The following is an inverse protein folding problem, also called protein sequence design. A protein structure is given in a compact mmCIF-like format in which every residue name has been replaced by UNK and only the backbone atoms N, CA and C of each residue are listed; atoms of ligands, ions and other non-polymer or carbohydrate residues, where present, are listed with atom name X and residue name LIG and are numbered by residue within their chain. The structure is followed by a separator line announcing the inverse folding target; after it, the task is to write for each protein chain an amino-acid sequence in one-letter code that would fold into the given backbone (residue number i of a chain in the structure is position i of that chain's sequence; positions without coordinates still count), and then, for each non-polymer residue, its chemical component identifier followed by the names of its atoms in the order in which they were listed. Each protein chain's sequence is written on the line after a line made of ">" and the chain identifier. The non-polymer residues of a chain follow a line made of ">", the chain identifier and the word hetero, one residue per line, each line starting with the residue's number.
data_IF_574540329909
#
_entry.id   IF_574540329909
#
_cell.length_a   1.000
_cell.length_b   1.000
_cell.length_c   1.000
_cell.angle_alpha   90.00
_cell.angle_beta   90.00
_cell.angle_gamma   90.00
#
_symmetry.space_group_name_H-M   'P 1'
#
loop_
_entity.id
_entity.type
_entity.pdbx_description
1 polymer ?
#
# COMPACT_ATOMS: atom_id res chain seq x y z
N UNK A 1 4.79 -5.08 -30.67
CA UNK A 1 4.18 -6.05 -29.48
C UNK A 1 3.32 -5.01 -28.89
N UNK A 2 1.77 -5.94 -28.19
CA UNK A 2 1.10 -4.62 -28.37
C UNK A 2 0.39 -4.59 -26.79
N UNK A 3 1.28 -4.00 -25.83
CA UNK A 3 1.43 -3.31 -24.58
C UNK A 3 0.52 -3.19 -24.37
N UNK A 4 -0.52 -4.10 -23.12
CA UNK A 4 -1.58 -3.67 -22.29
C UNK A 4 -1.64 -3.12 -21.54
N UNK A 5 -1.45 -1.80 -21.51
CA UNK A 5 -1.31 -1.00 -20.08
C UNK A 5 -3.05 -0.84 -19.69
N UNK A 6 -3.20 -2.22 -18.27
CA UNK A 6 -4.70 -2.33 -17.78
C UNK A 6 -4.55 -1.05 -16.12
N UNK A 7 -5.31 -0.35 -17.32
CA UNK A 7 -5.83 0.82 -16.57
C UNK A 7 -7.11 0.80 -15.67
N UNK A 8 -7.13 0.30 -14.55
CA UNK A 8 -8.30 0.38 -13.51
C UNK A 8 -8.65 1.88 -14.00
N UNK A 9 -10.02 2.30 -14.70
CA UNK A 9 -10.68 3.02 -14.75
C UNK A 9 -11.60 3.22 -13.32
N UNK A 10 -11.11 3.80 -12.60
CA UNK A 10 -11.81 4.78 -11.51
C UNK A 10 -13.40 4.64 -11.61
N UNK A 11 -14.31 3.99 -10.80
CA UNK A 11 -15.44 3.98 -10.57
C UNK A 11 -16.16 4.70 -9.20
N UNK A 12 -15.48 5.88 -9.33
CA UNK A 12 -16.43 7.09 -8.65
C UNK A 12 -18.07 6.85 -8.62
N UNK A 13 -18.74 6.66 -7.55
CA UNK A 13 -19.65 6.55 -7.33
C UNK A 13 -19.84 7.60 -5.96
N UNK A 14 -20.86 8.33 -5.74
CA UNK A 14 -20.85 9.56 -4.96
C UNK A 14 -22.38 9.38 -4.25
N UNK A 15 -22.28 9.06 -3.21
CA UNK A 15 -23.37 9.46 -2.37
C UNK A 15 -23.18 9.89 -0.61
N UNK A 16 -23.57 11.17 -0.94
CA UNK A 16 -24.32 12.17 -0.11
C UNK A 16 -24.18 12.05 1.09
N UNK A 17 -24.22 12.22 2.19
CA UNK A 17 -24.99 12.82 3.65
C UNK A 17 -24.20 13.52 4.58
N UNK A 18 -24.50 14.62 5.06
CA UNK A 18 -24.00 15.46 6.23
C UNK A 18 -24.46 14.73 7.48
N UNK A 19 -24.02 15.03 8.65
CA UNK A 19 -23.68 16.61 9.38
C UNK A 19 -23.14 15.96 10.94
N UNK A 20 -22.38 16.69 11.10
CA UNK A 20 -21.97 17.45 12.56
C UNK A 20 -22.09 16.42 13.86
N UNK A 21 -21.69 16.43 14.89
CA UNK A 21 -20.97 17.68 15.66
C UNK A 21 -19.47 17.00 16.89
N UNK A 22 -18.35 18.26 16.35
CA UNK A 22 -17.58 17.99 17.83
C UNK A 22 -17.45 17.29 18.87
N UNK A 23 -16.80 16.24 19.27
CA UNK A 23 -15.61 15.94 20.53
C UNK A 23 -14.46 16.38 20.90
N UNK A 24 -14.05 17.89 21.06
CA UNK A 24 -12.21 17.62 21.82
C UNK A 24 -12.32 17.11 22.74
N UNK A 25 -11.32 15.84 23.00
CA UNK A 25 -10.95 15.40 24.44
C UNK A 25 -9.27 15.34 24.01
N UNK A 26 -8.45 15.73 25.13
CA UNK A 26 -7.17 16.02 25.49
C UNK A 26 -5.94 14.72 24.90
N UNK A 27 -5.33 14.96 24.65
CA UNK A 27 -4.10 14.54 25.07
C UNK A 27 -3.64 13.05 25.61
N UNK A 28 -3.55 11.91 24.44
CA UNK A 28 -2.91 10.93 24.97
C UNK A 28 -1.65 10.50 23.37
N UNK A 29 -0.85 11.40 23.88
CA UNK A 29 0.24 11.25 22.91
C UNK A 29 1.16 10.11 23.22
N UNK A 30 0.36 9.07 23.31
CA UNK A 30 1.18 7.82 22.90
C UNK A 30 1.55 7.73 21.45
N UNK A 31 2.47 8.14 21.00
CA UNK A 31 3.94 8.30 19.70
C UNK A 31 3.20 6.40 19.46
N UNK A 32 2.30 6.71 18.57
CA UNK A 32 2.48 5.10 18.08
C UNK A 32 3.88 5.10 17.36
N UNK A 33 4.97 4.67 17.73
CA UNK A 33 6.27 4.42 17.74
C UNK A 33 6.40 2.95 16.57
N UNK A 34 6.65 3.30 15.47
CA UNK A 34 6.30 2.18 14.22
C UNK A 34 7.04 1.43 14.53
N UNK A 35 6.31 0.11 14.43
CA UNK A 35 7.70 -0.65 14.74
C UNK A 35 8.34 -0.94 14.21
N UNK A 36 9.34 -1.65 14.76
CA UNK A 36 10.73 -1.69 14.50
C UNK A 36 10.96 -1.87 12.69
N UNK A 37 11.05 -1.02 11.95
CA UNK A 37 11.67 -1.98 10.13
C UNK A 37 12.41 -2.64 10.34
N UNK A 38 12.42 -3.52 9.55
CA UNK A 38 14.13 -3.82 8.83
C UNK A 38 13.81 -2.61 8.07
N UNK A 39 14.90 -1.95 8.64
CA UNK A 39 14.77 -0.45 7.44
C UNK A 39 15.85 -0.38 6.51
N UNK A 40 16.73 -1.76 5.53
CA UNK A 40 16.65 -2.02 4.49
C UNK A 40 15.72 -2.43 3.58
N UNK A 41 14.38 -2.57 3.75
CA UNK A 41 13.67 -3.27 3.49
C UNK A 41 11.77 -2.60 3.77
N UNK A 42 11.92 -1.30 4.17
CA UNK A 42 10.75 -0.58 4.76
C UNK A 42 9.83 -0.43 3.75
N UNK A 43 9.95 -0.14 2.47
CA UNK A 43 9.36 -0.25 1.34
C UNK A 43 9.09 1.29 1.03
N UNK A 44 9.86 2.08 1.64
CA UNK A 44 9.54 3.81 1.24
C UNK A 44 10.40 4.43 0.47
N UNK A 45 10.30 3.23 -0.77
CA UNK A 45 11.24 3.51 -1.83
C UNK A 45 11.07 2.40 -2.85
N UNK A 46 11.71 2.45 -4.39
CA UNK A 46 12.00 1.64 -5.50
C UNK A 46 13.40 0.60 -4.44
N UNK A 47 13.78 1.29 -4.12
CA UNK A 47 15.78 0.74 -3.67
C UNK A 47 15.30 0.07 -2.07
N UNK A 48 14.18 0.09 -1.60
CA UNK A 48 13.35 -0.36 -0.25
C UNK A 48 12.46 -0.92 -0.02
N UNK A 49 12.09 -1.39 -1.19
CA UNK A 49 11.33 -1.96 -1.90
C UNK A 49 10.84 -3.31 -0.62
N UNK A 50 9.81 -3.60 -0.08
CA UNK A 50 9.52 -5.16 0.27
C UNK A 50 9.61 -6.23 -0.26
N UNK A 51 10.32 -6.94 0.03
CA UNK A 51 10.41 -8.14 -0.96
C UNK A 51 9.07 -9.10 -0.98
N UNK A 52 8.58 -9.82 -1.82
CA UNK A 52 7.10 -10.56 -1.65
C UNK A 52 7.53 -11.98 -2.38
N UNK A 53 8.13 -12.73 -1.52
CA UNK A 53 8.37 -14.43 -2.28
C UNK A 53 7.53 -15.38 -2.79
N UNK A 54 6.06 -14.43 -3.09
CA UNK A 54 4.93 -15.04 -4.03
C UNK A 54 5.61 -15.84 -5.12
N UNK A 55 5.01 -16.74 -6.28
CA UNK A 55 4.80 -17.09 -6.97
C UNK A 55 3.88 -17.24 -8.30
N UNK A 56 2.97 -16.92 -7.65
CA UNK A 56 1.50 -15.88 -8.79
C UNK A 56 1.00 -15.03 -8.00
N UNK A 57 0.51 -14.01 -9.28
CA UNK A 57 0.00 -12.55 -8.78
C UNK A 57 -1.09 -12.86 -7.72
N UNK A 58 -1.99 -13.89 -7.50
CA UNK A 58 -2.40 -13.74 -6.63
C UNK A 58 -1.83 -14.17 -4.82
N UNK A 59 -1.21 -14.96 -5.00
CA UNK A 59 -0.47 -15.10 -3.60
C UNK A 59 0.54 -13.51 -3.30
N UNK A 60 1.07 -12.79 -4.32
CA UNK A 60 1.45 -11.54 -4.33
C UNK A 60 1.00 -10.75 -3.56
N UNK A 61 -0.47 -10.36 -4.29
CA UNK A 61 -1.47 -9.10 -4.00
C UNK A 61 -1.72 -10.12 -1.92
N UNK A 62 -2.17 -11.32 -2.07
CA UNK A 62 -2.29 -11.49 -0.61
C UNK A 62 -1.56 -11.15 0.42
N UNK A 63 -0.44 -11.67 0.16
CA UNK A 63 0.96 -11.29 0.90
C UNK A 63 1.24 -9.94 1.16
N UNK A 64 0.81 -9.15 -0.03
CA UNK A 64 1.43 -7.30 0.17
C UNK A 64 0.25 -6.50 1.43
N UNK A 65 -0.65 -6.79 0.80
CA UNK A 65 -2.39 -6.57 1.85
C UNK A 65 -2.28 -7.52 3.33
N UNK A 66 -1.77 -8.63 3.12
CA UNK A 66 -1.38 -9.27 4.55
C UNK A 66 -0.47 -8.15 5.71
N UNK A 67 1.19 -8.08 4.80
CA UNK A 67 2.66 -7.43 5.36
C UNK A 67 1.38 -6.19 5.48
N UNK A 68 0.63 -5.50 4.89
CA UNK A 68 0.03 -3.65 4.89
C UNK A 68 -0.66 -4.02 6.35
N UNK A 69 -1.43 -5.11 6.50
CA UNK A 69 -2.59 -4.96 7.76
C UNK A 69 -1.64 -5.32 9.18
N UNK A 70 -0.59 -6.01 8.81
CA UNK A 70 0.36 -6.08 9.54
C UNK A 70 1.10 -5.13 10.56
N UNK A 71 1.66 -4.34 9.37
CA UNK A 71 2.61 -3.04 9.70
C UNK A 71 1.92 -2.35 9.90
N UNK A 72 0.93 -1.92 9.09
CA UNK A 72 -0.27 -0.60 9.11
C UNK A 72 -1.45 -0.81 10.01
N UNK A 73 -1.66 -1.20 10.75
CA UNK A 73 -3.20 -1.59 11.15
C UNK A 73 -4.09 -0.39 11.38
N UNK A 74 -5.29 -0.77 10.89
CA UNK A 74 -6.50 0.48 10.70
C UNK A 74 -5.85 1.79 9.34
N UNK A 75 -4.99 1.05 8.55
CA UNK A 75 -5.19 1.99 7.27
C UNK A 75 -5.82 1.90 6.38
N UNK A 76 -6.05 2.52 5.76
CA UNK A 76 -6.55 2.73 3.96
C UNK A 76 -5.62 2.66 2.74
N UNK A 77 -6.22 1.74 2.33
CA UNK A 77 -5.31 2.03 0.88
C UNK A 77 -6.16 3.07 -0.44
N UNK A 78 -5.80 3.96 -0.44
CA UNK A 78 -6.12 4.98 -1.68
C UNK A 78 -6.43 5.17 -3.00
N UNK A 79 -5.17 4.46 -3.19
CA UNK A 79 -4.17 3.89 -4.82
C UNK A 79 -3.47 2.56 -4.70
N UNK A 80 -3.71 1.90 -5.67
CA UNK A 80 -2.77 0.95 -5.94
C UNK A 80 -1.83 1.18 -7.78
N UNK A 81 -0.64 1.02 -7.86
CA UNK A 81 -0.93 1.26 -9.15
C UNK A 81 0.44 0.40 -9.30
N UNK A 82 0.87 -0.69 -10.69
CA UNK A 82 2.02 -1.29 -10.96
C UNK A 82 2.63 -0.40 -11.73
N UNK A 83 4.29 -0.56 -11.60
CA UNK A 83 4.92 0.18 -11.97
C UNK A 83 6.17 -0.38 -12.44
N UNK A 84 7.12 -0.15 -13.31
CA UNK A 84 8.10 -1.12 -14.20
C UNK A 84 9.38 0.01 -13.55
N UNK A 85 10.57 -0.08 -12.68
CA UNK A 85 11.73 0.53 -12.57
C UNK A 85 12.75 -0.67 -12.36
N UNK A 86 14.11 -0.09 -12.92
CA UNK A 86 15.14 -1.02 -13.05
C UNK A 86 15.22 -2.20 -13.57
N UNK A 87 14.17 -2.58 -15.07
CA UNK A 87 13.65 -3.79 -15.42
C UNK A 87 13.22 -4.40 -14.34
N UNK A 88 12.65 -4.39 -12.94
CA UNK A 88 12.06 -5.22 -11.77
C UNK A 88 10.19 -4.32 -12.00
N UNK A 89 9.43 -5.47 -11.37
CA UNK A 89 7.77 -4.84 -11.44
C UNK A 89 7.58 -4.53 -9.57
N UNK A 90 6.90 -3.34 -10.03
CA UNK A 90 6.55 -2.81 -8.62
C UNK A 90 4.78 -2.53 -8.17
N UNK A 91 4.76 -3.42 -7.43
CA UNK A 91 2.92 -2.49 -6.90
C UNK A 91 3.53 -1.89 -6.05
N UNK A 92 2.81 -0.93 -6.06
CA UNK A 92 2.57 0.79 -5.50
C UNK A 92 1.70 0.60 -4.45
N UNK A 93 1.47 0.69 -3.31
CA UNK A 93 0.26 1.21 -2.77
C UNK A 93 0.23 2.77 -1.75
N UNK A 94 -0.42 3.26 -2.57
CA UNK A 94 -0.66 4.77 -1.15
C UNK A 94 -1.38 4.59 -0.55
N UNK A 95 -1.72 4.91 0.85
CA UNK A 95 -2.14 4.27 2.04
C UNK A 95 -2.26 5.41 2.85
N UNK A 96 -3.54 5.98 3.54
CA UNK A 96 -4.05 6.59 4.54
C UNK A 96 -3.18 5.70 6.08
N UNK A 97 -2.59 6.22 6.40
CA UNK A 97 -2.31 5.44 8.31
C UNK A 97 -3.16 5.78 9.14
N UNK A 98 -3.04 5.02 10.19
CA UNK A 98 -4.35 5.29 11.32
C UNK A 98 -4.12 6.29 11.81
N UNK A 99 -3.06 7.11 11.85
CA UNK A 99 -2.61 8.95 12.20
C UNK A 99 -2.94 9.60 11.42
N UNK A 100 -3.65 9.27 10.23
CA UNK A 100 -3.97 10.12 8.87
C UNK A 100 -2.56 10.67 7.95
N UNK A 101 -1.41 9.98 8.00
CA UNK A 101 -0.28 10.03 7.35
C UNK A 101 -0.67 9.54 5.57
N UNK A 102 -0.40 10.02 4.78
CA UNK A 102 -0.29 9.74 3.72
C UNK A 102 1.44 8.75 3.55
N UNK A 103 1.43 7.77 2.89
CA UNK A 103 2.67 7.01 2.95
C UNK A 103 2.41 6.47 1.52
N UNK A 104 3.81 6.24 0.34
CA UNK A 104 3.51 4.94 -0.26
C UNK A 104 4.38 3.74 -0.16
N UNK A 105 4.17 2.43 -0.36
CA UNK A 105 4.88 1.64 -0.26
C UNK A 105 5.06 1.13 -1.21
N UNK A 106 6.33 0.58 -1.33
CA UNK A 106 6.71 -0.03 -2.54
C UNK A 106 7.01 -1.37 -2.14
N UNK A 107 6.52 -2.56 -3.28
CA UNK A 107 6.61 -3.85 -2.99
C UNK A 107 7.42 -4.41 -4.44
N UNK A 108 8.70 -5.65 -4.45
CA UNK A 108 9.12 -6.23 -5.41
C UNK A 108 7.97 -6.99 -6.02
N UNK A 109 7.51 -7.24 -6.68
CA UNK A 109 6.71 -8.48 -7.24
C UNK A 109 7.50 -9.03 -8.24
N UNK A 110 9.10 -8.67 -8.64
CA UNK A 110 9.36 -9.36 -9.78
C UNK A 110 8.90 -10.80 -9.95
N UNK A 111 9.08 -11.44 -8.75
CA UNK A 111 9.11 -13.10 -8.82
C UNK A 111 7.59 -13.50 -9.16
N UNK A 112 6.41 -12.82 -8.53
CA UNK A 112 5.15 -13.40 -9.22
C UNK A 112 4.66 -12.81 -10.55
N UNK A 113 4.98 -11.56 -10.94
CA UNK A 113 4.52 -11.26 -11.79
C UNK A 113 4.22 -11.15 -13.38
N UNK A 114 2.91 -11.77 -13.48
CA UNK A 114 2.61 -12.50 -14.43
C UNK A 114 2.27 -13.56 -14.24
N UNK A 115 2.55 -14.43 -13.44
CA UNK A 115 2.17 -15.46 -13.13
C UNK A 115 0.40 -16.01 -12.29
N UNK A 116 0.21 -17.13 -13.00
CA UNK A 116 -1.06 -17.49 -12.41
C UNK A 116 -1.05 -19.26 -11.28
#
# INVERSE_FOLDING_TARGET
>A
MKRYLLLFAILSLPLISRASVKDIMPGDTTLHVAAPHDTLRDGSSYEKAIMIEATTDFQGVKDEYAWLRKNYPGSKTTKQALMMHDKKSFDVLSVVTADGKAIDLYFDISKSFGKM
#
